data_IF_490735547070
#
_entry.id   IF_490735547070
#
_cell.length_a   1.000
_cell.length_b   1.000
_cell.length_c   1.000
_cell.angle_alpha   90.00
_cell.angle_beta   90.00
_cell.angle_gamma   90.00
#
_symmetry.space_group_name_H-M   'P 1'
#
loop_
_entity.id
_entity.type
_entity.pdbx_description
1 polymer ?
#
# COMPACT_ATOMS: atom_id res chain seq x y z
N UNK A 1 18.04 50.68 17.84
CA UNK A 1 18.88 51.67 17.22
C UNK A 1 19.90 51.43 16.33
N UNK A 2 19.61 50.98 15.34
CA UNK A 2 20.39 51.43 13.80
C UNK A 2 19.71 50.71 12.73
N UNK A 3 19.77 51.22 11.35
CA UNK A 3 19.22 51.54 10.51
C UNK A 3 20.00 50.87 9.22
N UNK A 4 19.83 50.02 7.96
CA UNK A 4 20.21 50.52 6.81
C UNK A 4 19.72 49.06 5.84
N UNK A 5 18.96 49.74 5.29
CA UNK A 5 18.39 49.16 3.85
C UNK A 5 19.53 49.29 2.42
N UNK A 6 20.14 48.01 1.95
CA UNK A 6 20.16 48.35 0.56
C UNK A 6 19.16 47.86 -0.63
N UNK A 7 18.79 48.43 -1.54
CA UNK A 7 17.66 48.21 -2.60
C UNK A 7 18.61 47.42 -3.37
N UNK A 8 17.38 46.85 -4.05
CA UNK A 8 17.46 46.44 -6.43
C UNK A 8 18.46 46.60 -7.12
N UNK A 9 18.23 45.62 -7.90
CA UNK A 9 17.16 45.53 -9.10
C UNK A 9 16.70 44.07 -9.59
N UNK A 10 15.32 43.96 -9.74
CA UNK A 10 14.48 44.34 -11.16
C UNK A 10 14.98 44.06 -12.11
N UNK A 11 15.47 43.21 -13.12
CA UNK A 11 15.50 42.87 -14.56
C UNK A 11 14.23 42.36 -15.76
N UNK A 12 13.91 42.81 -16.04
CA UNK A 12 12.39 42.10 -17.27
C UNK A 12 12.94 41.48 -17.78
N UNK A 13 12.06 40.39 -18.06
CA UNK A 13 12.13 39.17 -19.17
C UNK A 13 11.32 39.26 -20.37
N UNK A 14 11.73 39.48 -21.76
CA UNK A 14 11.20 40.18 -22.92
C UNK A 14 10.40 39.34 -23.15
N UNK A 15 9.67 39.06 -24.04
CA UNK A 15 8.99 38.57 -25.11
C UNK A 15 9.03 38.73 -26.67
N UNK A 16 9.80 37.68 -27.50
CA UNK A 16 9.40 37.88 -28.44
C UNK A 16 9.41 36.34 -29.30
N UNK A 17 8.42 36.44 -30.20
CA UNK A 17 7.92 35.84 -30.86
C UNK A 17 8.92 34.79 -31.92
N UNK A 18 7.95 33.51 -32.25
CA UNK A 18 8.40 32.17 -33.25
C UNK A 18 8.83 32.32 -34.54
N UNK A 19 9.56 30.81 -34.47
CA UNK A 19 9.50 30.42 -36.19
C UNK A 19 9.11 29.06 -35.60
N UNK A 20 8.97 27.90 -36.60
CA UNK A 20 8.11 26.68 -36.23
C UNK A 20 9.25 25.93 -37.22
N UNK A 21 8.92 24.48 -36.51
CA UNK A 21 9.71 23.77 -37.36
C UNK A 21 8.75 22.37 -36.61
N UNK A 22 7.82 22.18 -37.15
CA UNK A 22 7.03 20.88 -37.56
C UNK A 22 8.28 19.45 -36.98
N UNK A 23 7.94 19.03 -35.90
CA UNK A 23 8.01 17.05 -35.95
C UNK A 23 7.51 16.41 -35.32
N UNK A 24 6.37 15.67 -36.16
CA UNK A 24 5.82 14.84 -35.69
C UNK A 24 6.53 13.84 -35.48
N UNK A 25 6.40 13.42 -33.95
CA UNK A 25 7.24 12.58 -33.47
C UNK A 25 6.15 11.48 -32.00
N UNK A 26 5.65 10.91 -32.53
CA UNK A 26 5.54 9.30 -32.03
C UNK A 26 4.75 9.88 -30.67
N UNK A 27 3.76 9.32 -30.75
CA UNK A 27 2.72 9.16 -29.46
C UNK A 27 3.14 7.64 -28.81
N UNK A 28 3.32 7.80 -27.25
CA UNK A 28 3.96 6.75 -26.81
C UNK A 28 2.78 5.47 -27.11
N UNK A 29 3.09 4.97 -27.97
CA UNK A 29 2.31 3.73 -28.30
C UNK A 29 2.24 3.18 -27.03
N UNK A 30 1.08 2.86 -26.85
CA UNK A 30 0.07 2.12 -25.83
C UNK A 30 0.38 0.71 -26.43
N UNK A 31 1.49 -0.05 -26.06
CA UNK A 31 1.95 -1.49 -26.55
C UNK A 31 0.88 -2.12 -25.96
N UNK A 32 -0.41 -2.48 -26.80
CA UNK A 32 -1.07 -3.69 -26.15
C UNK A 32 -0.65 -4.77 -25.84
N UNK A 33 -0.02 -5.04 -25.10
CA UNK A 33 0.46 -6.55 -24.35
C UNK A 33 -0.67 -7.12 -24.84
N UNK A 34 -0.80 -8.15 -25.75
CA UNK A 34 -2.03 -9.83 -26.05
C UNK A 34 -1.06 -10.34 -24.73
N UNK A 35 -1.90 -10.11 -23.78
CA UNK A 35 -2.49 -11.08 -22.62
C UNK A 35 -2.95 -12.67 -23.25
N UNK A 36 -1.70 -13.54 -23.13
CA UNK A 36 -2.51 -14.74 -23.02
C UNK A 36 -2.80 -14.80 -21.53
N UNK A 37 -4.23 -14.82 -21.73
CA UNK A 37 -4.36 -14.93 -20.17
C UNK A 37 -5.67 -16.07 -19.79
N UNK A 38 -5.47 -17.36 -20.25
CA UNK A 38 -6.32 -18.25 -18.96
C UNK A 38 -5.38 -18.66 -17.89
N UNK A 39 -4.67 -17.89 -17.57
CA UNK A 39 -4.26 -18.30 -15.92
C UNK A 39 -5.35 -17.95 -14.59
N UNK A 40 -5.78 -18.96 -14.22
CA UNK A 40 -6.42 -19.03 -13.21
C UNK A 40 -6.05 -18.87 -11.65
N UNK A 41 -6.28 -17.87 -10.91
CA UNK A 41 -5.62 -17.33 -10.06
C UNK A 41 -6.60 -17.86 -8.90
N UNK A 42 -5.68 -18.19 -7.37
CA UNK A 42 -6.88 -18.79 -6.98
C UNK A 42 -6.51 -18.02 -5.45
N UNK A 43 -7.67 -17.19 -5.26
CA UNK A 43 -7.81 -15.72 -4.48
C UNK A 43 -8.58 -16.65 -3.20
N UNK A 44 -7.83 -15.97 -1.98
CA UNK A 44 -8.45 -16.30 -0.74
C UNK A 44 -9.07 -14.87 0.06
N UNK A 45 -9.99 -15.28 0.43
CA UNK A 45 -10.80 -14.09 1.34
C UNK A 45 -10.73 -14.55 2.33
N UNK A 46 -10.83 -13.36 3.40
CA UNK A 46 -11.07 -13.56 4.78
C UNK A 46 -12.04 -12.21 4.79
N UNK A 47 -13.13 -12.55 5.68
CA UNK A 47 -14.12 -11.65 6.65
C UNK A 47 -13.31 -10.61 7.33
N UNK A 48 -13.69 -10.56 8.58
CA UNK A 48 -13.29 -9.59 10.08
C UNK A 48 -12.17 -10.55 10.30
N UNK A 49 -10.40 -10.06 10.50
CA UNK A 49 -9.76 -10.51 10.86
C UNK A 49 -9.46 -10.10 12.40
N UNK A 50 -9.84 -9.03 13.15
CA UNK A 50 -9.81 -8.95 14.53
C UNK A 50 -8.25 -9.18 15.50
N UNK A 51 -7.05 -8.55 14.36
CA UNK A 51 -5.83 -8.60 14.68
C UNK A 51 -5.20 -10.00 14.87
N UNK A 52 -5.95 -10.97 14.53
CA UNK A 52 -5.80 -12.68 14.47
C UNK A 52 -5.24 -12.99 13.50
N UNK A 53 -3.73 -12.42 12.73
CA UNK A 53 -3.01 -12.93 11.79
C UNK A 53 -2.61 -14.11 11.75
N UNK A 54 -2.34 -14.36 12.83
CA UNK A 54 -1.72 -16.10 13.10
C UNK A 54 -2.56 -16.84 12.51
N UNK A 55 -3.81 -16.68 13.05
CA UNK A 55 -4.76 -17.80 12.60
C UNK A 55 -5.50 -17.91 11.38
N UNK A 56 -5.39 -17.06 10.34
CA UNK A 56 -5.79 -16.45 9.17
C UNK A 56 -4.67 -17.19 8.39
N UNK A 57 -3.58 -16.89 8.59
CA UNK A 57 -2.31 -17.63 8.20
C UNK A 57 -2.25 -19.11 8.20
N UNK A 58 -2.49 -19.59 8.88
CA UNK A 58 -2.16 -21.12 9.84
C UNK A 58 -3.49 -21.67 9.25
N UNK A 59 -4.50 -20.77 8.95
CA UNK A 59 -5.67 -21.71 8.15
C UNK A 59 -5.43 -21.74 6.49
N UNK A 60 -5.08 -20.66 6.24
CA UNK A 60 -4.35 -20.81 4.87
C UNK A 60 -3.19 -21.99 4.04
N UNK A 61 -2.41 -22.28 5.32
CA UNK A 61 -1.45 -23.23 5.00
C UNK A 61 -1.97 -24.31 5.08
N UNK A 62 -3.10 -24.82 6.06
CA UNK A 62 -3.51 -26.14 6.15
C UNK A 62 -4.12 -26.40 4.79
N UNK A 63 -5.07 -25.07 4.60
CA UNK A 63 -6.01 -25.29 3.03
C UNK A 63 -5.38 -25.69 1.94
N UNK A 64 -3.76 -24.72 1.73
CA UNK A 64 -2.97 -25.36 0.76
C UNK A 64 -2.57 -26.52 0.63
N UNK A 65 -2.68 -27.39 1.83
CA UNK A 65 -1.98 -28.59 2.19
C UNK A 65 -2.80 -29.50 1.71
N UNK A 66 -4.43 -29.42 2.21
CA UNK A 66 -5.46 -30.33 2.29
C UNK A 66 -5.89 -30.74 0.89
N UNK A 67 -5.84 -28.79 -0.20
CA UNK A 67 -6.38 -29.47 -1.83
C UNK A 67 -5.46 -29.29 -2.17
N UNK A 68 -3.90 -29.32 -1.99
CA UNK A 68 -2.98 -29.50 -3.32
C UNK A 68 -2.63 -28.09 -4.16
N UNK A 69 -3.17 -27.02 -3.33
CA UNK A 69 -2.92 -25.35 -4.24
C UNK A 69 -2.42 -24.71 -3.54
N UNK A 70 -2.15 -23.62 -4.19
CA UNK A 70 -1.70 -22.24 -3.95
C UNK A 70 -2.04 -21.36 -4.30
N UNK A 71 -2.16 -20.21 -3.16
CA UNK A 71 -3.25 -19.19 -3.50
C UNK A 71 -2.19 -18.29 -3.69
N UNK A 72 -2.66 -16.96 -4.56
CA UNK A 72 -2.13 -15.97 -4.91
C UNK A 72 -2.11 -14.44 -4.25
N UNK A 73 -3.12 -14.28 -3.91
CA UNK A 73 -3.42 -13.44 -3.30
C UNK A 73 -5.17 -13.52 -1.71
N UNK A 74 -4.64 -13.01 -0.55
CA UNK A 74 -5.58 -12.79 0.60
C UNK A 74 -5.87 -11.70 0.55
N UNK A 75 -7.48 -11.59 0.49
CA UNK A 75 -8.26 -10.07 0.37
C UNK A 75 -9.06 -10.29 1.91
N UNK A 76 -8.87 -9.29 2.75
CA UNK A 76 -9.43 -9.12 4.06
C UNK A 76 -10.22 -8.13 3.53
N UNK A 77 -11.68 -8.57 4.14
CA UNK A 77 -12.87 -7.75 4.08
C UNK A 77 -12.78 -6.20 5.09
N UNK A 78 -12.08 -6.43 6.39
CA UNK A 78 -12.46 -5.20 7.00
C UNK A 78 -12.01 -5.28 8.41
N UNK A 79 -12.34 -4.63 9.54
CA UNK A 79 -11.58 -4.60 10.74
C UNK A 79 -10.34 -5.67 10.85
N UNK A 80 -9.25 -5.08 10.68
CA UNK A 80 -8.02 -5.67 10.27
C UNK A 80 -7.35 -5.62 11.78
N UNK A 81 -7.64 -4.95 12.08
CA UNK A 81 -6.91 -4.53 13.53
C UNK A 81 -5.02 -3.95 13.34
N UNK A 82 -4.82 -3.37 12.84
CA UNK A 82 -3.55 -2.97 12.69
C UNK A 82 -2.74 -2.47 14.01
N UNK A 83 -2.99 -3.11 14.73
CA UNK A 83 -2.08 -2.76 15.96
C UNK A 83 -0.87 -3.39 16.29
N UNK A 84 0.25 -1.69 16.17
CA UNK A 84 1.66 -2.27 16.41
C UNK A 84 2.43 -1.93 17.50
N UNK A 85 1.97 -1.34 18.29
CA UNK A 85 1.66 -1.81 19.77
C UNK A 85 0.73 -0.78 20.85
N UNK A 86 1.18 -1.17 21.94
CA UNK A 86 0.34 -0.46 23.13
C UNK A 86 -0.41 1.05 22.89
N UNK A 87 0.05 1.95 22.52
CA UNK A 87 0.13 3.27 21.91
C UNK A 87 -1.12 3.26 20.91
N UNK A 88 -1.15 2.61 20.28
CA UNK A 88 -2.40 1.89 19.01
C UNK A 88 -3.52 1.62 20.29
N UNK A 89 -3.68 1.20 21.37
CA UNK A 89 -4.79 0.35 21.88
C UNK A 89 -5.97 1.91 22.35
N UNK A 90 -5.29 2.65 22.16
CA UNK A 90 -6.18 4.02 22.63
C UNK A 90 -7.01 4.50 21.75
N UNK A 91 -6.71 4.55 20.48
CA UNK A 91 -7.00 4.44 19.14
C UNK A 91 -8.59 3.15 18.72
N UNK A 92 -8.41 2.01 19.32
CA UNK A 92 -9.18 0.97 19.08
C UNK A 92 -10.80 1.71 19.81
N UNK A 93 -11.96 1.27 18.89
CA UNK A 93 -13.08 1.92 19.20
C UNK A 93 -13.62 0.56 19.91
N UNK A 94 -12.74 -0.36 20.87
CA UNK A 94 -13.46 -1.22 21.67
C UNK A 94 -13.28 -0.60 23.26
N UNK A 95 -14.15 -1.41 24.14
CA UNK A 95 -14.35 -1.47 25.58
C UNK A 95 -12.48 -1.64 25.87
N UNK A 96 -11.99 -1.76 26.99
CA UNK A 96 -10.81 -1.37 28.04
C UNK A 96 -10.59 -3.11 27.67
N UNK A 97 -11.56 -3.29 27.98
CA UNK A 97 -11.41 -5.06 28.69
C UNK A 97 -11.17 -6.46 27.44
N UNK A 98 -11.11 -5.21 26.34
CA UNK A 98 -11.20 -6.35 25.17
C UNK A 98 -9.68 -5.92 24.15
N UNK A 99 -9.13 -4.74 24.51
CA UNK A 99 -8.16 -3.90 23.44
C UNK A 99 -7.09 -4.88 24.14
N UNK A 100 -6.29 -5.40 23.01
CA UNK A 100 -5.26 -6.29 23.07
C UNK A 100 -4.68 -6.57 22.19
N UNK A 101 -3.06 -6.69 22.25
CA UNK A 101 -2.10 -6.42 20.90
C UNK A 101 -2.54 -7.37 19.70
N UNK A 102 -3.14 -8.56 20.09
CA UNK A 102 -3.07 -9.73 19.36
C UNK A 102 -1.72 -9.67 18.26
N UNK A 103 -1.58 -9.90 17.41
CA UNK A 103 -0.82 -10.54 16.25
C UNK A 103 -0.23 -9.68 15.57
N UNK A 104 -0.93 -8.50 15.08
CA UNK A 104 0.01 -8.06 13.91
C UNK A 104 1.18 -7.30 13.95
N UNK A 105 1.39 -7.12 15.42
CA UNK A 105 2.46 -6.33 15.67
C UNK A 105 3.77 -7.21 15.72
N UNK A 106 3.69 -8.32 14.87
CA UNK A 106 4.80 -9.53 15.02
C UNK A 106 4.98 -9.30 13.30
N UNK A 107 4.43 -9.21 12.63
CA UNK A 107 4.67 -8.95 11.15
C UNK A 107 5.06 -7.06 11.21
N UNK A 108 4.69 -6.33 11.45
CA UNK A 108 4.98 -5.03 12.00
C UNK A 108 6.12 -5.28 12.13
N UNK A 109 6.53 -5.80 13.40
CA UNK A 109 8.02 -5.57 13.69
C UNK A 109 8.89 -6.69 12.57
N UNK A 110 8.83 -7.23 11.84
CA UNK A 110 9.27 -8.37 11.29
C UNK A 110 9.53 -9.52 11.71
N UNK A 111 8.90 -10.00 12.81
CA UNK A 111 9.46 -10.85 13.85
C UNK A 111 8.80 -12.02 13.54
N UNK A 112 7.67 -11.86 12.80
CA UNK A 112 7.21 -12.99 12.11
C UNK A 112 7.23 -12.39 10.32
N UNK A 113 7.67 -13.15 9.94
CA UNK A 113 7.78 -12.97 8.09
C UNK A 113 6.41 -14.07 7.30
N UNK A 114 5.41 -13.78 6.76
CA UNK A 114 5.01 -14.55 5.98
C UNK A 114 4.91 -14.52 4.05
N UNK A 115 4.46 -15.59 3.65
CA UNK A 115 5.01 -15.72 2.19
C UNK A 115 3.71 -14.36 1.46
N UNK A 116 2.52 -14.39 2.25
CA UNK A 116 1.65 -13.12 1.64
C UNK A 116 1.58 -12.12 2.60
#
# INVERSE_FOLDING_TARGET
MDSASKKQPVESVPATSKENAEQEGKEPSCKRFKLNTRRSMNLAVAGCSHGEMDRIYDTLSQMEHQRGVKFDLLICCGDFQAIRNYGDLQHLKVPDKFRQLMTFYKYYSGKKLHRY
#
